data_IF_507733106692
#
_entry.id   IF_507733106692
#
_cell.length_a   1.000
_cell.length_b   1.000
_cell.length_c   1.000
_cell.angle_alpha   90.00
_cell.angle_beta   90.00
_cell.angle_gamma   90.00
#
_symmetry.space_group_name_H-M   'P 1'
#
loop_
_entity.id
_entity.type
_entity.pdbx_description
1 polymer ?
#
# COMPACT_ATOMS: atom_id res chain seq x y z
N UNK A 1 32.58 -3.63 -0.02
CA UNK A 1 30.80 -3.72 -0.76
C UNK A 1 30.77 -2.77 -1.49
N UNK A 2 30.46 -2.28 -2.18
CA UNK A 2 29.67 -0.94 -2.55
C UNK A 2 27.97 -1.11 -2.15
N UNK A 3 27.69 0.50 -1.61
CA UNK A 3 26.25 0.70 -1.12
C UNK A 3 25.85 0.26 -2.10
N UNK A 4 24.46 -0.41 -2.01
CA UNK A 4 23.24 -0.29 -2.91
C UNK A 4 23.08 0.55 -3.30
N UNK A 5 22.99 1.76 -3.94
CA UNK A 5 22.34 3.33 -3.94
C UNK A 5 20.69 2.96 -4.03
N UNK A 6 19.83 3.73 -3.48
CA UNK A 6 18.66 3.91 -3.65
C UNK A 6 18.32 3.73 -5.08
N UNK A 7 17.26 2.92 -5.83
CA UNK A 7 16.47 2.58 -6.57
C UNK A 7 15.94 4.33 -7.56
N UNK A 8 16.09 4.79 -8.08
CA UNK A 8 15.63 5.83 -8.70
C UNK A 8 14.01 5.08 -9.41
N UNK A 9 13.27 6.44 -8.44
CA UNK A 9 12.20 6.34 -8.77
C UNK A 9 10.86 6.05 -10.16
N UNK A 10 10.65 5.28 -10.18
CA UNK A 10 9.57 5.30 -11.50
C UNK A 10 8.58 5.15 -10.90
N UNK A 11 8.28 7.06 -11.00
CA UNK A 11 6.62 6.74 -11.20
C UNK A 11 6.03 7.01 -12.58
N UNK A 12 4.51 6.66 -11.96
CA UNK A 12 3.49 6.50 -13.20
C UNK A 12 3.59 8.07 -13.61
N UNK A 13 2.89 7.99 -14.97
CA UNK A 13 2.02 8.64 -15.58
C UNK A 13 1.32 9.83 -14.56
N UNK A 14 1.11 10.82 -14.39
CA UNK A 14 -0.71 11.79 -13.95
C UNK A 14 -1.33 10.67 -14.42
N UNK A 15 -2.65 10.03 -14.51
CA UNK A 15 -3.87 9.92 -14.90
C UNK A 15 -5.23 11.57 -14.95
N UNK A 16 -5.48 11.08 -16.46
CA UNK A 16 -6.29 12.31 -16.58
C UNK A 16 -7.85 11.50 -16.77
N UNK A 17 -8.67 13.02 -16.62
CA UNK A 17 -10.57 12.59 -16.72
C UNK A 17 -10.43 11.69 -18.41
N UNK A 18 -10.99 10.50 -18.03
CA UNK A 18 -10.92 9.46 -19.17
C UNK A 18 -10.52 8.37 -19.43
N UNK A 19 -9.47 8.82 -18.35
CA UNK A 19 -8.25 7.51 -18.42
C UNK A 19 -8.81 6.13 -17.60
N UNK A 20 -8.40 5.10 -18.81
CA UNK A 20 -9.13 3.73 -18.14
C UNK A 20 -8.00 3.15 -17.11
N UNK A 21 -8.97 3.07 -15.82
CA UNK A 21 -8.98 2.54 -14.67
C UNK A 21 -9.52 0.78 -14.94
N UNK A 22 -8.36 -0.03 -14.59
CA UNK A 22 -8.83 -1.55 -14.23
C UNK A 22 -8.79 -2.15 -12.97
N UNK A 23 -10.12 -2.89 -12.72
CA UNK A 23 -10.28 -3.55 -11.61
C UNK A 23 -9.85 -4.79 -11.62
N UNK A 24 -8.58 -5.44 -10.72
CA UNK A 24 -8.67 -6.95 -11.39
C UNK A 24 -8.11 -7.65 -9.92
N UNK A 25 -8.07 -8.90 -10.24
CA UNK A 25 -8.50 -9.94 -9.31
C UNK A 25 -6.49 -10.41 -9.32
N UNK A 26 -6.05 -9.71 -8.33
CA UNK A 26 -4.73 -10.12 -8.15
C UNK A 26 -4.01 -11.04 -7.24
N UNK A 27 -4.92 -11.22 -6.16
CA UNK A 27 -4.60 -11.93 -5.39
C UNK A 27 -5.95 -13.81 -4.96
N UNK A 28 -7.24 -12.73 -4.05
CA UNK A 28 -7.85 -13.43 -4.17
C UNK A 28 -9.00 -13.53 -4.90
N UNK A 29 -10.53 -14.30 -4.77
CA UNK A 29 -11.14 -14.67 -5.35
C UNK A 29 -12.45 -12.99 -5.18
N UNK A 30 -13.28 -12.98 -6.18
CA UNK A 30 -14.65 -12.02 -5.76
C UNK A 30 -15.50 -13.12 -5.60
N UNK A 31 -16.16 -12.81 -4.31
CA UNK A 31 -17.50 -13.51 -4.06
C UNK A 31 -18.82 -12.77 -4.07
N UNK A 32 -19.21 -13.61 -4.63
CA UNK A 32 -20.73 -13.05 -5.18
C UNK A 32 -21.46 -11.99 -3.51
N UNK A 33 -21.32 -11.96 -2.39
CA UNK A 33 -21.78 -11.52 -1.41
C UNK A 33 -20.92 -9.69 -1.78
N UNK A 34 -19.91 -9.69 -2.65
CA UNK A 34 -19.53 -8.55 -2.50
C UNK A 34 -19.68 -7.83 -4.03
N UNK A 35 -20.62 -8.07 -5.15
CA UNK A 35 -20.72 -8.09 -6.00
C UNK A 35 -21.24 -6.11 -5.46
N UNK A 36 -22.26 -6.34 -4.96
CA UNK A 36 -22.99 -4.76 -4.64
C UNK A 36 -21.80 -3.59 -4.46
N UNK A 37 -20.82 -4.26 -3.63
CA UNK A 37 -19.35 -2.91 -2.87
C UNK A 37 -18.60 -3.06 -4.44
N UNK A 38 -18.28 -4.08 -5.23
CA UNK A 38 -17.64 -3.51 -6.37
C UNK A 38 -18.20 -2.74 -7.53
N UNK A 39 -19.90 -3.20 -7.71
CA UNK A 39 -20.70 -1.90 -8.44
C UNK A 39 -20.17 -0.36 -8.21
N UNK A 40 -20.55 0.09 -6.25
CA UNK A 40 -19.81 1.03 -5.65
C UNK A 40 -18.89 1.14 -6.19
N UNK A 41 -17.36 0.37 -5.82
CA UNK A 41 -16.37 1.17 -6.27
C UNK A 41 -16.26 1.93 -8.09
N UNK A 42 -16.92 0.94 -8.40
CA UNK A 42 -16.70 1.44 -10.32
C UNK A 42 -17.52 2.62 -10.05
N UNK A 43 -18.57 3.49 -9.38
CA UNK A 43 -19.10 4.81 -9.35
C UNK A 43 -18.40 5.67 -8.61
N UNK A 44 -17.66 5.09 -7.80
CA UNK A 44 -16.63 5.88 -7.20
C UNK A 44 -15.60 6.54 -8.36
N UNK A 45 -15.08 5.52 -8.67
CA UNK A 45 -13.96 5.84 -9.87
C UNK A 45 -14.34 6.44 -10.94
N UNK A 46 -15.65 6.47 -11.32
CA UNK A 46 -16.20 7.34 -13.03
C UNK A 46 -16.88 8.52 -12.07
N UNK A 47 -16.52 8.82 -10.58
CA UNK A 47 -17.37 9.99 -10.38
C UNK A 47 -15.82 10.93 -9.95
N UNK A 48 -14.79 9.88 -9.70
CA UNK A 48 -13.07 10.91 -9.78
C UNK A 48 -12.84 11.07 -11.35
N UNK A 49 -13.96 10.45 -12.54
CA UNK A 49 -13.50 11.40 -13.33
C UNK A 49 -12.68 10.01 -14.72
N UNK A 50 -13.11 8.96 -14.26
CA UNK A 50 -12.13 7.73 -14.87
C UNK A 50 -13.03 7.05 -15.61
N UNK A 51 -12.91 6.58 -16.90
CA UNK A 51 -13.49 5.10 -17.37
C UNK A 51 -13.27 3.64 -16.77
N UNK A 52 -14.07 2.76 -15.95
CA UNK A 52 -13.80 1.61 -15.47
C UNK A 52 -13.79 0.56 -16.18
N UNK A 53 -13.03 -0.77 -15.95
CA UNK A 53 -13.31 -1.62 -16.65
C UNK A 53 -13.08 -2.95 -15.44
N UNK A 54 -13.68 -3.56 -15.44
CA UNK A 54 -13.24 -5.09 -15.10
C UNK A 54 -12.44 -6.08 -15.46
N UNK A 55 -11.38 -6.28 -15.37
CA UNK A 55 -10.95 -7.50 -15.35
C UNK A 55 -10.92 -8.48 -15.89
N UNK A 56 -10.98 -9.73 -16.84
CA UNK A 56 -11.57 -10.92 -17.24
C UNK A 56 -11.44 -12.23 -15.98
N UNK A 57 -10.41 -12.14 -15.16
CA UNK A 57 -10.46 -13.00 -13.55
C UNK A 57 -11.21 -12.60 -12.51
N UNK A 58 -11.75 -11.42 -12.58
CA UNK A 58 -12.68 -10.64 -11.93
C UNK A 58 -13.91 -11.16 -12.26
N UNK A 59 -14.43 -11.94 -11.90
CA UNK A 59 -15.70 -12.80 -12.17
C UNK A 59 -16.34 -13.61 -10.69
N UNK A 60 -17.18 -13.13 -10.14
CA UNK A 60 -18.08 -13.85 -9.59
C UNK A 60 -17.92 -15.14 -9.13
N UNK A 61 -17.58 -15.98 -8.36
CA UNK A 61 -17.69 -17.11 -7.79
C UNK A 61 -16.51 -18.06 -8.55
N UNK A 62 -15.63 -17.10 -9.21
CA UNK A 62 -14.56 -17.80 -9.87
C UNK A 62 -13.19 -18.19 -8.70
N UNK A 63 -12.98 -19.04 -8.72
CA UNK A 63 -11.87 -19.59 -7.53
C UNK A 63 -10.65 -20.72 -8.22
N UNK A 64 -9.50 -20.58 -7.50
CA UNK A 64 -8.61 -21.97 -7.60
C UNK A 64 -8.13 -21.59 -5.96
N UNK A 65 -8.60 -22.94 -5.67
CA UNK A 65 -8.06 -23.15 -3.77
C UNK A 65 -8.54 -21.80 -3.13
N UNK A 66 -8.31 -20.47 -2.94
CA UNK A 66 -8.11 -19.38 -2.05
C UNK A 66 -7.85 -18.42 -2.91
N UNK A 67 -7.24 -18.67 -4.39
CA UNK A 67 -7.14 -17.67 -5.36
C UNK A 67 -8.67 -17.57 -6.19
N UNK A 68 -8.44 -16.08 -6.97
CA UNK A 68 -9.49 -16.15 -8.18
C UNK A 68 -8.98 -17.11 -9.34
N UNK A 69 -7.76 -17.46 -9.79
CA UNK A 69 -7.04 -18.23 -10.14
C UNK A 69 -5.94 -18.74 -10.38
N UNK A 70 -5.26 -19.96 -10.71
CA UNK A 70 -3.94 -19.85 -10.80
C UNK A 70 -2.84 -18.72 -10.67
N UNK A 71 -1.47 -19.21 -10.56
CA UNK A 71 -0.39 -18.46 -10.32
C UNK A 71 -0.29 -17.63 -11.75
N UNK A 72 -0.66 -18.32 -12.41
CA UNK A 72 0.16 -18.31 -14.40
C UNK A 72 -0.40 -17.96 -14.71
N UNK A 73 -2.29 -17.79 -14.47
CA UNK A 73 -3.32 -17.21 -15.01
C UNK A 73 -3.59 -15.73 -14.75
N UNK A 74 -3.07 -15.47 -13.38
CA UNK A 74 -3.38 -14.29 -12.60
C UNK A 74 -2.00 -13.37 -13.64
N UNK A 75 -0.64 -14.21 -13.50
CA UNK A 75 0.49 -13.51 -14.30
C UNK A 75 0.03 -12.93 -15.23
N UNK A 76 -0.52 -13.67 -16.11
CA UNK A 76 -0.71 -13.65 -17.55
C UNK A 76 -1.71 -12.27 -17.83
N UNK A 77 -2.81 -12.36 -17.02
CA UNK A 77 -3.96 -11.16 -16.82
C UNK A 77 -3.01 -9.68 -16.46
N UNK A 78 -2.32 -9.96 -15.01
CA UNK A 78 -1.61 -8.99 -15.05
C UNK A 78 -0.52 -8.52 -15.81
N UNK A 79 0.19 -9.12 -16.50
CA UNK A 79 0.61 -8.58 -17.59
C UNK A 79 0.07 -8.56 -18.61
N UNK A 80 -0.64 -8.90 -19.17
CA UNK A 80 -1.61 -8.20 -20.84
C UNK A 80 -2.24 -6.98 -20.19
N UNK A 81 -2.63 -6.53 -18.64
CA UNK A 81 -2.82 -5.08 -17.78
C UNK A 81 -1.90 -4.24 -17.92
N UNK A 82 -0.09 -4.72 -17.57
CA UNK A 82 0.55 -4.08 -18.11
C UNK A 82 1.21 -3.32 -19.45
N UNK A 83 0.97 -4.20 -20.16
CA UNK A 83 0.95 -4.06 -21.84
C UNK A 83 0.15 -3.41 -22.41
N UNK A 84 -1.05 -3.41 -21.93
CA UNK A 84 -2.47 -2.35 -22.92
C UNK A 84 -2.19 -1.41 -22.67
N UNK A 85 -1.55 -0.23 -23.60
CA UNK A 85 -1.25 1.36 -23.63
C UNK A 85 -2.56 2.10 -23.08
N UNK A 86 -4.01 1.16 -23.14
CA UNK A 86 -5.26 2.07 -22.55
C UNK A 86 -5.77 2.07 -21.48
N UNK A 87 -4.74 0.80 -20.86
CA UNK A 87 -4.50 0.47 -19.19
C UNK A 87 -3.72 1.87 -18.35
N UNK A 88 -4.31 2.38 -17.59
CA UNK A 88 -3.53 3.87 -17.18
C UNK A 88 -3.55 3.75 -15.83
N UNK A 89 -4.34 2.94 -15.37
CA UNK A 89 -4.31 2.39 -13.99
C UNK A 89 -4.72 0.88 -13.45
N UNK A 90 -4.34 0.55 -12.28
CA UNK A 90 -4.55 -1.04 -11.92
C UNK A 90 -5.06 -1.45 -10.40
N UNK A 91 -6.28 -1.26 -10.27
CA UNK A 91 -6.73 -1.34 -8.32
C UNK A 91 -7.20 -2.79 -8.30
N UNK A 92 -6.27 -3.56 -7.39
CA UNK A 92 -6.97 -4.69 -6.66
C UNK A 92 -8.63 -4.33 -6.28
N UNK A 93 -9.15 -5.66 -6.82
CA UNK A 93 -10.35 -5.53 -5.70
C UNK A 93 -10.07 -5.92 -4.77
N UNK A 94 -9.45 -6.44 -4.33
CA UNK A 94 -9.43 -7.12 -2.64
C UNK A 94 -7.89 -7.89 -2.50
N UNK A 95 -7.88 -8.13 -1.02
CA UNK A 95 -6.27 -8.80 -0.85
C UNK A 95 -6.27 -10.36 -1.11
N UNK A 96 -5.75 -11.15 -0.35
CA UNK A 96 -5.58 -12.18 -0.29
C UNK A 96 -4.34 -12.87 0.36
N UNK A 97 -3.72 -13.92 -0.54
CA UNK A 97 -2.39 -14.54 -0.10
C UNK A 97 -1.75 -15.16 -1.16
N UNK A 98 -2.10 -14.63 -2.20
CA UNK A 98 -1.56 -15.65 -3.84
C UNK A 98 -0.13 -14.84 -4.10
N UNK A 99 -0.33 -13.60 -4.00
CA UNK A 99 0.63 -12.69 -4.79
C UNK A 99 2.35 -13.46 -4.72
N UNK A 100 2.96 -14.08 -3.60
CA UNK A 100 4.30 -14.75 -3.51
C UNK A 100 3.95 -15.93 -4.67
N UNK A 101 3.12 -16.54 -5.33
CA UNK A 101 3.33 -17.66 -6.38
C UNK A 101 3.08 -16.94 -7.31
N UNK A 102 3.43 -15.70 -7.73
CA UNK A 102 3.37 -15.22 -9.43
C UNK A 102 4.80 -14.25 -9.17
N UNK A 103 5.16 -14.05 -8.10
CA UNK A 103 6.23 -13.12 -8.67
C UNK A 103 7.52 -13.19 -9.75
N UNK A 104 7.66 -14.12 -9.98
CA UNK A 104 8.42 -14.83 -11.06
C UNK A 104 8.38 -14.42 -12.18
N UNK A 105 6.79 -14.61 -12.66
CA UNK A 105 6.28 -14.76 -13.53
C UNK A 105 5.92 -13.10 -14.12
N UNK A 106 6.29 -11.95 -13.62
CA UNK A 106 5.84 -10.45 -13.44
C UNK A 106 6.82 -10.27 -14.48
N UNK A 107 5.73 -8.72 -15.79
CA UNK A 107 6.40 -8.58 -16.71
C UNK A 107 7.25 -6.91 -16.26
N UNK A 108 8.62 -7.54 -16.14
CA UNK A 108 9.17 -6.27 -15.65
C UNK A 108 9.53 -5.35 -16.33
N UNK A 109 9.70 -5.99 -17.49
CA UNK A 109 10.03 -4.86 -18.99
C UNK A 109 8.49 -3.92 -18.97
N UNK A 110 7.70 -4.43 -19.06
CA UNK A 110 6.20 -3.67 -19.67
C UNK A 110 6.23 -2.56 -18.67
N UNK A 111 6.42 -2.79 -16.77
CA UNK A 111 6.32 -2.19 -15.72
C UNK A 111 7.36 -0.54 -16.68
N UNK A 112 8.75 -1.07 -16.62
CA UNK A 112 9.51 0.19 -16.91
C UNK A 112 9.27 0.67 -18.40
N UNK A 113 8.79 0.19 -19.05
CA UNK A 113 8.40 0.89 -20.35
C UNK A 113 6.99 1.82 -20.16
N UNK A 114 5.88 1.37 -19.59
CA UNK A 114 5.09 2.50 -19.11
C UNK A 114 4.48 1.79 -17.58
N UNK A 115 5.27 2.49 -17.35
CA UNK A 115 4.88 2.38 -15.34
C UNK A 115 3.29 2.95 -15.20
N UNK A 116 2.62 2.23 -14.55
CA UNK A 116 1.05 2.50 -14.29
C UNK A 116 0.98 2.39 -12.31
N UNK A 117 -0.32 3.25 -12.25
CA UNK A 117 -0.26 3.20 -10.48
C UNK A 117 -0.63 1.63 -10.72
N UNK A 118 -0.25 0.45 -9.20
CA UNK A 118 -1.35 -0.51 -8.76
C UNK A 118 -1.51 0.09 -7.88
N UNK A 119 -2.81 0.21 -7.26
CA UNK A 119 -3.76 0.16 -5.91
C UNK A 119 -3.97 -0.69 -5.27
N UNK A 120 -3.67 -0.80 -4.12
CA UNK A 120 -4.24 -1.66 -3.65
C UNK A 120 -3.15 -1.67 -1.92
N UNK A 121 -3.95 -2.66 -1.00
CA UNK A 121 -3.03 -3.26 0.20
C UNK A 121 -3.23 -4.61 0.58
N UNK A 122 -3.03 -4.98 1.69
CA UNK A 122 -2.96 -6.42 2.25
C UNK A 122 -2.31 -7.17 1.54
N UNK A 123 -2.69 -8.29 0.71
CA UNK A 123 -1.31 -9.05 0.21
C UNK A 123 -1.00 -8.39 -1.41
N UNK A 124 -1.21 -7.09 -1.47
CA UNK A 124 -0.45 -6.32 -2.55
C UNK A 124 0.15 -5.37 -2.34
N UNK A 125 0.38 -5.68 -0.48
CA UNK A 125 1.89 -4.97 0.15
C UNK A 125 2.82 -5.35 -0.49
N UNK A 126 3.32 -6.81 -0.50
CA UNK A 126 4.05 -8.07 -1.29
C UNK A 126 4.66 -7.63 -2.41
N UNK A 127 3.63 -7.41 -3.50
CA UNK A 127 3.54 -6.83 -4.60
C UNK A 127 4.53 -5.55 -4.82
N UNK A 128 3.82 -4.36 -3.74
CA UNK A 128 4.57 -2.98 -4.07
C UNK A 128 5.54 -3.64 -3.36
N UNK A 129 6.44 -3.60 -2.84
CA UNK A 129 7.46 -4.19 -1.91
C UNK A 129 8.72 -4.65 -3.33
N UNK A 130 8.28 -5.77 -3.80
CA UNK A 130 8.80 -6.65 -4.87
C UNK A 130 8.68 -5.59 -6.12
N UNK A 131 7.86 -4.96 -6.89
CA UNK A 131 8.07 -3.94 -7.83
C UNK A 131 8.65 -2.68 -7.38
N UNK A 132 9.08 -2.41 -6.45
CA UNK A 132 9.57 -1.52 -5.72
C UNK A 132 11.21 -1.51 -6.10
N UNK A 133 11.50 -2.89 -5.54
CA UNK A 133 12.73 -3.81 -4.85
C UNK A 133 13.29 -3.54 -6.54
N UNK A 134 12.45 -4.04 -7.89
CA UNK A 134 12.74 -4.44 -8.89
C UNK A 134 13.11 -3.49 -10.11
N UNK A 135 12.03 -2.95 -9.86
CA UNK A 135 11.93 -1.71 -10.84
C UNK A 135 12.14 -0.43 -10.02
N UNK A 136 12.41 0.29 -8.82
CA UNK A 136 11.75 1.58 -8.28
C UNK A 136 10.26 2.18 -8.34
N UNK A 137 9.49 1.32 -9.18
CA UNK A 137 7.57 1.58 -9.02
C UNK A 137 7.60 1.79 -7.72
N UNK A 138 7.02 3.63 -7.87
CA UNK A 138 6.26 3.63 -6.53
C UNK A 138 4.91 2.95 -6.26
N UNK A 139 5.09 2.03 -5.11
CA UNK A 139 3.66 1.48 -4.99
C UNK A 139 2.85 2.01 -4.61
N UNK A 140 1.19 2.01 -4.39
CA UNK A 140 0.22 2.88 -4.27
C UNK A 140 -0.75 2.29 -2.88
N UNK A 141 -0.26 2.05 -1.75
CA UNK A 141 -0.98 1.02 -0.61
C UNK A 141 -2.18 2.10 -0.14
N UNK A 142 -2.99 1.37 -0.65
CA UNK A 142 -4.25 2.20 -0.73
C UNK A 142 -5.65 1.45 -0.61
N UNK A 143 -6.14 1.91 -0.34
CA UNK A 143 -7.88 1.36 -0.83
C UNK A 143 -8.00 0.36 -1.79
N UNK A 144 -8.14 -1.27 -1.46
CA UNK A 144 -8.86 -2.01 -3.03
C UNK A 144 -10.24 -1.64 -3.16
N UNK A 145 -10.59 -2.07 -4.17
CA UNK A 145 -11.95 -1.79 -5.09
C UNK A 145 -13.15 -2.17 -4.09
N UNK A 146 -13.31 -3.57 -3.53
CA UNK A 146 -14.40 -3.81 -3.14
C UNK A 146 -14.76 -3.52 -1.66
N UNK A 147 -13.70 -4.08 -0.32
CA UNK A 147 -14.16 -3.65 0.92
C UNK A 147 -13.78 -2.09 0.79
N UNK A 148 -12.72 -1.30 0.33
CA UNK A 148 -12.50 0.01 0.35
C UNK A 148 -13.28 0.77 0.02
N UNK A 149 -13.05 1.08 -1.18
CA UNK A 149 -13.80 2.15 -2.29
C UNK A 149 -15.59 1.63 -2.31
N UNK A 150 -15.64 0.68 -2.41
CA UNK A 150 -17.28 -0.04 -1.96
C UNK A 150 -17.96 -0.55 -0.88
N UNK A 151 -17.37 -0.65 -0.25
CA UNK A 151 -17.24 -0.66 1.40
C UNK A 151 -17.08 0.02 2.31
N UNK A 152 -15.96 0.56 2.85
CA UNK A 152 -15.52 0.99 3.84
C UNK A 152 -15.79 2.87 3.66
N UNK A 153 -15.65 3.14 2.51
CA UNK A 153 -15.73 4.78 1.94
C UNK A 153 -17.18 4.84 1.99
N UNK A 154 -18.20 3.88 1.68
CA UNK A 154 -19.55 3.92 1.85
C UNK A 154 -20.60 4.21 3.33
N UNK A 155 -19.19 3.40 4.42
CA UNK A 155 -19.99 3.48 5.34
C UNK A 155 -19.39 4.76 6.51
N UNK A 156 -18.28 5.43 5.47
CA UNK A 156 -17.83 6.40 6.45
C UNK A 156 -18.83 7.52 6.55
N UNK A 157 -18.40 8.83 7.07
CA UNK A 157 -19.54 9.74 7.04
C UNK A 157 -19.12 10.67 6.00
N UNK A 158 -19.95 11.36 5.18
CA UNK A 158 -19.98 11.79 3.81
C UNK A 158 -18.66 12.66 3.98
N UNK A 159 -18.42 13.81 4.70
CA UNK A 159 -17.22 14.70 4.96
C UNK A 159 -15.88 14.41 4.69
N UNK A 160 -16.02 12.83 5.60
CA UNK A 160 -14.62 11.73 5.38
C UNK A 160 -14.65 11.28 4.07
N UNK A 161 -15.65 10.58 3.19
CA UNK A 161 -15.52 10.36 1.91
C UNK A 161 -15.10 11.28 1.29
N UNK A 162 -15.10 12.55 0.99
CA UNK A 162 -15.08 13.33 0.32
C UNK A 162 -14.20 13.81 0.31
N UNK A 163 -13.37 13.90 1.34
CA UNK A 163 -11.71 14.20 1.78
C UNK A 163 -11.03 12.99 1.22
N UNK A 164 -11.59 11.57 0.82
CA UNK A 164 -10.53 11.03 0.57
C UNK A 164 -10.94 11.05 -0.79
N UNK A 165 -11.80 10.87 -1.37
CA UNK A 165 -12.09 11.35 -2.81
C UNK A 165 -11.44 12.12 -3.36
N UNK A 166 -11.11 13.50 -3.04
CA UNK A 166 -10.00 14.36 -3.01
C UNK A 166 -8.93 14.07 -3.05
N UNK A 167 -8.69 13.23 -2.38
CA UNK A 167 -6.93 12.51 -1.63
C UNK A 167 -6.39 11.72 -2.53
N UNK A 168 -7.13 10.83 -2.78
CA UNK A 168 -7.01 10.05 -4.11
C UNK A 168 -6.91 10.51 -5.47
N UNK A 169 -8.01 11.51 -5.90
CA UNK A 169 -7.85 11.51 -7.36
C UNK A 169 -6.39 12.56 -7.37
N UNK A 170 -6.38 13.35 -6.37
CA UNK A 170 -5.27 13.76 -6.32
C UNK A 170 -3.72 13.36 -5.93
N UNK A 171 -3.53 12.22 -5.42
CA UNK A 171 -2.49 11.32 -5.47
C UNK A 171 -1.96 10.80 -6.76
N UNK A 172 -3.07 10.61 -8.16
CA UNK A 172 -3.61 9.95 -9.12
C UNK A 172 -3.44 10.90 -10.26
N UNK A 173 -3.94 12.07 -9.78
CA UNK A 173 -3.65 13.42 -11.18
C UNK A 173 -2.63 14.39 -10.84
N UNK A 174 -2.46 14.36 -9.43
CA UNK A 174 -1.29 15.89 -8.48
C UNK A 174 0.09 15.78 -9.14
N UNK A 175 0.43 16.29 -9.75
CA UNK A 175 1.89 16.61 -10.48
C UNK A 175 2.95 17.03 -9.23
N UNK A 176 2.26 17.50 -8.01
CA UNK A 176 2.52 18.54 -7.26
C UNK A 176 2.73 17.64 -5.39
N UNK A 177 3.66 17.88 -4.49
CA UNK A 177 3.30 17.35 -3.46
C UNK A 177 2.20 17.44 -2.58
N UNK A 178 1.56 16.25 -2.16
CA UNK A 178 -0.12 16.42 -1.91
C UNK A 178 0.25 17.18 -0.04
N UNK A 179 1.23 17.10 0.57
CA UNK A 179 2.29 18.04 2.14
C UNK A 179 1.19 16.96 3.03
N UNK A 180 0.69 17.95 4.14
CA UNK A 180 -0.09 16.62 5.22
C UNK A 180 -0.79 16.45 4.55
N UNK A 181 -1.34 14.76 5.26
CA UNK A 181 -2.70 14.30 4.74
C UNK A 181 -3.22 14.41 6.06
N UNK A 182 -4.74 13.99 5.77
CA UNK A 182 -5.39 14.67 7.15
C UNK A 182 -5.58 13.69 8.25
N UNK A 183 -5.26 14.29 9.05
CA UNK A 183 -5.12 13.59 10.48
C UNK A 183 -6.50 13.84 11.04
N UNK A 184 -6.58 11.90 11.57
CA UNK A 184 -8.13 12.32 12.54
C UNK A 184 -7.72 11.90 14.69
N UNK A 185 -8.30 11.97 14.85
CA UNK A 185 -8.48 12.00 16.11
C UNK A 185 -7.75 10.40 16.79
N UNK A 186 -7.95 9.60 16.14
CA UNK A 186 -7.37 8.35 16.44
C UNK A 186 -5.97 8.16 16.41
N UNK A 187 -4.95 9.43 15.78
CA UNK A 187 -3.59 9.00 15.51
C UNK A 187 -3.10 9.55 17.12
N UNK A 188 -1.77 9.14 17.44
CA UNK A 188 -1.43 8.61 18.55
C UNK A 188 0.10 8.95 18.60
N UNK A 189 0.66 10.17 19.35
CA UNK A 189 2.05 10.17 19.85
C UNK A 189 2.99 8.95 20.61
N UNK A 190 3.14 7.74 20.27
CA UNK A 190 3.53 6.98 21.09
C UNK A 190 5.35 6.86 21.64
N UNK A 191 5.82 7.88 20.76
CA UNK A 191 6.94 8.30 20.71
C UNK A 191 7.55 9.64 20.10
N UNK A 192 7.26 11.04 20.56
CA UNK A 192 7.98 12.35 19.90
C UNK A 192 9.11 11.97 19.27
N UNK A 193 8.74 12.88 17.92
CA UNK A 193 10.19 13.57 17.52
C UNK A 193 9.72 13.89 16.19
N UNK A 194 10.76 14.00 15.35
CA UNK A 194 10.52 14.60 13.97
C UNK A 194 11.34 13.70 13.14
N UNK A 195 10.92 13.32 11.65
CA UNK A 195 11.82 12.76 10.69
C UNK A 195 11.19 13.25 9.40
N UNK A 196 12.44 12.99 8.74
CA UNK A 196 11.96 12.68 6.95
C UNK A 196 12.48 11.47 6.37
N UNK A 197 12.06 10.88 5.69
CA UNK A 197 12.87 9.75 4.81
C UNK A 197 11.73 9.17 3.92
N UNK A 198 12.42 8.03 3.25
CA UNK A 198 11.26 7.43 2.39
C UNK A 198 10.43 6.33 3.17
N UNK A 199 9.33 6.57 2.50
CA UNK A 199 8.28 5.77 2.70
C UNK A 199 8.20 4.55 2.57
N UNK A 200 8.74 3.19 3.57
CA UNK A 200 8.75 2.23 3.08
C UNK A 200 7.82 1.15 4.11
N UNK A 201 6.98 0.13 3.61
CA UNK A 201 6.01 -0.29 4.42
C UNK A 201 4.70 -1.25 4.01
N UNK A 202 4.02 -1.95 4.56
CA UNK A 202 2.95 -2.41 4.03
C UNK A 202 2.12 -3.65 5.58
N UNK A 203 1.88 -4.48 5.16
CA UNK A 203 1.19 -5.20 6.19
C UNK A 203 2.59 -6.00 6.45
N UNK A 204 2.67 -5.94 8.09
CA UNK A 204 3.92 -6.17 8.60
C UNK A 204 4.18 -7.78 8.54
N UNK A 205 3.30 -8.54 7.77
CA UNK A 205 4.04 -10.25 8.04
C UNK A 205 4.31 -10.22 5.95
N UNK A 206 3.62 -9.77 5.45
CA UNK A 206 3.84 -9.04 3.85
C UNK A 206 5.93 -8.59 4.06
N UNK A 207 5.82 -7.74 5.01
CA UNK A 207 7.33 -7.24 4.88
C UNK A 207 8.39 -8.16 5.32
N UNK A 208 7.87 -9.05 6.04
CA UNK A 208 8.74 -10.43 6.51
C UNK A 208 8.97 -11.41 5.06
N UNK A 209 7.74 -11.69 4.53
CA UNK A 209 7.44 -12.51 3.49
C UNK A 209 8.83 -11.80 2.60
N UNK A 210 8.42 -10.71 1.55
CA UNK A 210 9.41 -10.27 1.26
C UNK A 210 10.62 -10.35 1.28
N UNK A 211 11.06 -10.14 2.92
CA UNK A 211 12.86 -9.98 2.99
C UNK A 211 13.20 -11.64 3.34
N UNK A 212 12.09 -12.47 2.77
CA UNK A 212 12.74 -14.02 2.64
C UNK A 212 12.89 -14.37 1.17
N UNK A 213 12.34 -13.66 0.04
CA UNK A 213 12.57 -13.59 -1.42
C UNK A 213 13.92 -13.59 -1.87
N UNK A 214 14.11 -14.07 -3.20
CA UNK A 214 15.35 -13.49 -3.82
C UNK A 214 14.38 -11.84 -4.29
N UNK A 215 13.60 -11.12 -3.99
CA UNK A 215 13.26 -9.94 -4.17
C UNK A 215 13.28 -9.18 -2.86
N UNK A 216 13.84 -9.61 -1.99
CA UNK A 216 14.47 -8.61 -0.62
C UNK A 216 14.60 -7.15 -0.80
N UNK A 217 14.29 -6.44 0.00
CA UNK A 217 14.30 -4.98 0.07
C UNK A 217 16.01 -4.77 0.38
N UNK A 218 17.43 -4.60 -0.50
CA UNK A 218 18.27 -4.27 0.58
C UNK A 218 18.43 -3.47 1.29
N UNK A 219 18.85 -4.24 2.62
CA UNK A 219 18.79 -3.47 3.80
C UNK A 219 19.49 -2.26 4.28
N UNK A 220 20.30 -1.20 2.87
CA UNK A 220 20.79 -0.15 3.00
C UNK A 220 19.36 0.58 2.59
N UNK A 221 18.47 0.27 2.04
CA UNK A 221 16.92 1.12 1.56
C UNK A 221 16.03 1.48 2.92
N UNK A 222 16.97 0.79 4.50
CA UNK A 222 15.97 1.03 5.10
C UNK A 222 16.67 2.49 6.20
N UNK A 223 17.86 2.71 5.76
CA UNK A 223 18.54 3.72 5.62
C UNK A 223 18.07 4.95 5.76
N UNK A 224 17.31 6.02 7.04
CA UNK A 224 16.78 7.14 7.19
C UNK A 224 15.32 6.86 6.95
N UNK A 225 14.66 5.49 6.53
CA UNK A 225 13.42 5.31 6.31
C UNK A 225 12.53 5.42 7.17
N UNK A 226 10.99 6.02 6.74
CA UNK A 226 10.18 6.20 7.46
C UNK A 226 8.98 4.40 7.33
N UNK A 227 9.39 3.46 8.17
CA UNK A 227 8.25 2.47 8.05
C UNK A 227 7.37 2.39 8.76
N UNK A 228 6.31 2.00 7.83
CA UNK A 228 4.87 1.96 8.17
C UNK A 228 4.66 0.92 7.75
N UNK A 229 3.68 0.29 8.91
CA UNK A 229 2.91 -0.97 8.50
C UNK A 229 1.27 -1.12 9.72
N UNK A 230 0.80 -2.37 9.27
CA UNK A 230 -0.53 -2.71 9.92
C UNK A 230 -0.50 -3.93 10.08
N UNK A 231 -1.63 -4.44 10.16
CA UNK A 231 -1.62 -5.59 10.72
C UNK A 231 -3.34 -6.86 10.86
N UNK A 232 -3.71 -7.68 10.40
CA UNK A 232 -4.73 -7.92 10.61
C UNK A 232 -4.88 -9.36 11.10
N UNK A 233 -5.86 -10.07 12.10
CA UNK A 233 -6.13 -11.39 12.43
C UNK A 233 -4.63 -12.02 13.50
N UNK A 234 -4.91 -12.96 13.70
CA UNK A 234 -3.94 -13.89 14.24
C UNK A 234 -4.01 -13.67 15.63
N UNK A 235 -2.63 -13.79 16.17
CA UNK A 235 -2.82 -13.14 18.18
C UNK A 235 -1.25 -12.33 18.35
N UNK A 236 -1.18 -11.21 18.90
CA UNK A 236 -0.62 -10.20 19.51
C UNK A 236 0.85 -10.83 19.11
N UNK A 237 1.01 -12.03 20.18
CA UNK A 237 2.46 -12.49 19.75
C UNK A 237 2.87 -12.67 18.41
N UNK A 238 2.36 -12.88 17.37
CA UNK A 238 2.47 -12.77 15.56
C UNK A 238 3.42 -11.64 15.53
N UNK A 239 2.39 -10.59 16.04
CA UNK A 239 3.23 -9.36 15.82
C UNK A 239 4.43 -8.57 16.40
N UNK A 240 4.49 -9.48 17.66
CA UNK A 240 5.86 -9.37 18.77
C UNK A 240 6.43 -10.00 17.54
N UNK A 241 6.58 -11.14 17.34
CA UNK A 241 7.10 -12.33 16.55
C UNK A 241 8.06 -11.62 14.86
N UNK A 242 7.09 -10.71 14.81
CA UNK A 242 7.71 -10.31 13.24
C UNK A 242 8.49 -9.05 13.37
N UNK A 243 8.12 -7.97 14.36
CA UNK A 243 8.48 -7.06 14.91
C UNK A 243 10.10 -7.61 15.09
N UNK A 244 10.40 -8.92 15.79
CA UNK A 244 11.62 -9.16 16.23
C UNK A 244 12.14 -9.85 14.91
N UNK A 245 11.54 -10.25 14.16
CA UNK A 245 12.18 -10.60 13.05
C UNK A 245 12.65 -9.14 12.15
N UNK A 246 12.17 -8.36 11.71
CA UNK A 246 12.55 -6.93 11.35
C UNK A 246 13.70 -6.58 12.19
N UNK A 247 13.81 -6.48 13.43
CA UNK A 247 14.91 -6.27 14.62
C UNK A 247 16.25 -7.34 14.11
N UNK A 248 16.09 -8.26 14.22
CA UNK A 248 17.41 -9.19 13.73
C UNK A 248 17.84 -8.92 12.73
N UNK A 249 16.72 -8.87 11.67
CA UNK A 249 17.44 -8.27 9.82
C UNK A 249 18.11 -7.56 9.97
N UNK A 250 18.02 -6.41 11.19
CA UNK A 250 19.07 -5.18 11.33
C UNK A 250 18.05 -4.19 10.71
N UNK A 251 17.08 -4.13 10.22
CA UNK A 251 15.92 -2.91 9.71
C UNK A 251 15.30 -2.20 10.46
N UNK A 252 15.48 -2.69 11.92
CA UNK A 252 15.03 -1.38 13.26
C UNK A 252 16.09 -0.61 13.24
N UNK A 253 17.12 -1.04 13.11
CA UNK A 253 18.12 -0.13 13.20
C UNK A 253 18.32 0.60 12.62
N UNK A 254 18.19 0.93 10.94
CA UNK A 254 18.59 1.65 10.21
C UNK A 254 17.58 2.60 9.97
N UNK A 255 15.87 2.58 10.55
CA UNK A 255 14.84 3.54 10.08
C UNK A 255 14.97 4.41 11.02
N UNK A 256 14.09 5.70 10.17
CA UNK A 256 14.56 7.00 10.78
C UNK A 256 12.90 7.16 11.74
N UNK A 257 12.03 6.72 11.45
CA UNK A 257 10.70 6.97 12.13
C UNK A 257 9.78 5.78 12.01
N UNK A 258 8.44 5.46 12.08
CA UNK A 258 7.72 4.63 12.29
C UNK A 258 6.32 5.23 12.23
N UNK A 259 5.43 4.44 11.50
CA UNK A 259 4.22 5.15 11.20
C UNK A 259 3.41 3.47 11.54
N UNK A 260 2.52 3.38 12.83
CA UNK A 260 1.74 2.24 13.01
C UNK A 260 0.18 2.06 12.82
N UNK A 261 -0.33 1.34 11.92
CA UNK A 261 -1.82 1.25 11.35
C UNK A 261 -2.66 0.59 12.48
N UNK A 262 -4.05 1.15 12.39
CA UNK A 262 -5.14 0.87 13.46
C UNK A 262 -5.11 -0.80 13.25
N UNK A 263 -4.58 -1.59 14.53
CA UNK A 263 -4.78 -2.88 14.54
C UNK A 263 -6.50 -3.38 13.87
N UNK A 264 -6.61 -4.77 13.36
CA UNK A 264 -7.81 -5.27 12.95
C UNK A 264 -8.09 -6.51 13.29
N UNK A 265 -8.60 -7.19 14.21
CA UNK A 265 -8.98 -8.62 14.68
C UNK A 265 -7.77 -9.12 15.20
N UNK A 266 -7.25 -8.76 15.93
CA UNK A 266 -5.77 -9.33 16.65
C UNK A 266 -6.44 -9.68 18.15
N UNK A 267 -6.53 -10.69 18.26
CA UNK A 267 -6.47 -11.42 19.20
C UNK A 267 -5.51 -11.35 20.72
N UNK A 268 -5.37 -10.70 21.85
CA UNK A 268 -4.82 -10.68 22.99
C UNK A 268 -4.05 -9.25 22.82
N UNK A 269 -4.80 -8.75 21.76
CA UNK A 269 -4.15 -7.10 22.38
C UNK A 269 -5.51 -6.78 23.06
N UNK A 270 -5.29 -5.25 23.93
CA UNK A 270 -5.78 -4.72 25.29
C UNK A 270 -7.20 -5.36 25.44
N UNK A 271 -6.59 -6.30 26.02
CA UNK A 271 -7.59 -7.33 26.94
C UNK A 271 -7.09 -7.10 28.43
N UNK A 272 -9.29 -6.72 29.33
CA UNK A 272 -8.74 -6.49 30.42
C UNK A 272 -7.83 -7.45 31.79
N UNK A 273 -7.55 -8.71 31.02
CA UNK A 273 -7.07 -9.42 32.05
C UNK A 273 -5.20 -9.64 31.40
N UNK A 274 -4.61 -8.30 31.84
CA UNK A 274 -2.78 -8.26 31.26
C UNK A 274 -2.23 -7.89 30.42
N UNK A 275 -3.39 -8.38 29.19
CA UNK A 275 -2.62 -8.73 28.01
C UNK A 275 -2.04 -7.49 27.51
N UNK A 276 -1.04 -6.97 26.65
CA UNK A 276 -0.40 -5.85 26.54
C UNK A 276 -1.02 -5.23 25.05
N UNK A 277 -0.71 -3.62 25.30
CA UNK A 277 -1.33 -2.79 24.27
C UNK A 277 -0.41 -2.64 22.97
N UNK A 278 -0.83 -2.70 21.35
CA UNK A 278 0.26 -2.48 20.74
C UNK A 278 1.36 -1.57 20.28
N UNK A 279 1.25 -0.11 21.14
CA UNK A 279 1.82 0.43 21.42
C UNK A 279 3.20 -0.28 22.42
N UNK A 280 3.04 -0.76 23.59
CA UNK A 280 3.62 -1.53 24.56
C UNK A 280 4.61 -2.38 23.59
N UNK A 281 4.55 -3.35 23.24
CA UNK A 281 4.65 -4.31 21.83
C UNK A 281 5.67 -3.21 20.96
N UNK A 282 5.07 -2.13 20.20
CA UNK A 282 5.86 -1.82 19.49
C UNK A 282 7.43 -1.10 20.15
N UNK A 283 7.31 -0.43 21.16
CA UNK A 283 8.40 0.44 22.46
C UNK A 283 8.72 -0.76 22.58
N UNK A 284 8.46 -2.10 23.57
CA UNK A 284 9.39 -2.82 23.89
C UNK A 284 10.12 -3.36 22.66
N UNK A 285 9.79 -4.13 21.46
CA UNK A 285 10.92 -4.17 20.42
C UNK A 285 11.83 -3.07 20.17
N UNK A 286 11.50 -2.07 19.86
CA UNK A 286 12.37 -0.50 19.62
C UNK A 286 12.92 -0.28 20.43
N UNK A 287 12.94 -0.81 21.81
CA UNK A 287 14.02 -0.55 23.04
C UNK A 287 14.13 0.91 22.94
N UNK A 288 15.54 1.71 23.45
CA UNK A 288 16.21 2.62 23.27
C UNK A 288 16.35 3.81 22.40
N UNK A 289 15.99 2.86 21.40
CA UNK A 289 16.28 3.93 19.88
C UNK A 289 15.30 5.39 20.10
N UNK A 290 15.94 6.23 19.58
CA UNK A 290 15.26 7.79 19.59
C UNK A 290 14.56 7.87 18.37
N UNK A 291 13.58 7.16 17.95
CA UNK A 291 12.85 7.64 16.50
C UNK A 291 11.40 8.27 17.05
N UNK A 292 10.92 8.96 16.22
CA UNK A 292 9.42 9.14 16.17
C UNK A 292 8.45 8.01 15.90
N UNK A 293 7.62 7.33 16.78
CA UNK A 293 6.24 6.61 16.36
C UNK A 293 5.20 7.42 16.80
N UNK A 294 4.22 7.17 15.22
CA UNK A 294 2.89 7.70 15.01
C UNK A 294 2.24 6.02 15.12
N UNK A 295 0.89 6.17 16.10
CA UNK A 295 0.17 5.23 16.23
C UNK A 295 -1.23 5.26 15.66
N UNK A 296 -2.01 4.52 15.47
CA UNK A 296 -3.17 4.58 15.00
C UNK A 296 -3.84 4.96 14.18
N UNK A 297 -2.87 5.37 12.63
CA UNK A 297 -3.25 5.68 11.65
C UNK A 297 -4.29 4.99 10.71
N UNK A 298 -5.07 5.79 10.16
CA UNK A 298 -5.74 5.22 9.06
C UNK A 298 -5.16 4.28 8.20
N UNK A 299 -4.01 3.31 7.86
CA UNK A 299 -4.01 2.46 7.01
C UNK A 299 -4.10 0.70 7.71
N UNK A 300 -4.52 0.33 6.45
CA UNK A 300 -4.53 -1.65 6.69
C UNK A 300 -6.17 -1.75 6.59
N UNK A 301 -6.99 -2.15 7.40
CA UNK A 301 -7.96 -3.27 7.41
C UNK A 301 -9.33 -2.70 8.10
N UNK A 302 -8.80 -1.70 9.08
CA UNK A 302 -9.50 -1.07 9.57
C UNK A 302 -10.58 0.35 8.77
N UNK A 303 -10.19 0.39 7.51
CA UNK A 303 -10.77 1.39 6.54
C UNK A 303 -11.53 2.54 7.18
N UNK A 304 -11.57 3.61 6.40
CA UNK A 304 -11.25 3.73 4.93
C UNK A 304 -9.84 4.52 5.11
N UNK A 305 -8.63 4.54 4.35
CA UNK A 305 -7.80 3.81 4.44
C UNK A 305 -7.01 5.58 3.42
N UNK A 306 -6.15 5.56 4.53
CA UNK A 306 -4.81 7.17 4.02
C UNK A 306 -4.04 6.13 2.90
N UNK A 307 -3.88 6.72 1.93
CA UNK A 307 -2.98 6.44 0.64
C UNK A 307 -1.65 6.25 1.12
N UNK A 308 -0.79 5.35 1.11
CA UNK A 308 0.88 5.46 1.71
C UNK A 308 1.60 5.19 0.47
N UNK A 309 1.78 5.88 -0.76
CA UNK A 309 3.15 6.13 -1.68
C UNK A 309 3.77 5.49 -1.31
N UNK A 310 4.01 3.97 -1.79
CA UNK A 310 6.10 3.39 -1.12
C UNK A 310 6.99 4.38 -1.97
N UNK A 311 7.84 4.30 -1.81
CA UNK A 311 9.21 4.86 -2.05
C UNK A 311 9.31 6.20 -2.19
N UNK A 312 7.83 7.33 -2.44
CA UNK A 312 8.51 8.62 -2.11
C UNK A 312 8.91 8.99 -0.55
N UNK A 313 9.32 10.39 -0.45
CA UNK A 313 9.69 10.93 0.70
C UNK A 313 8.44 11.48 1.26
N UNK A 314 8.81 11.43 3.08
CA UNK A 314 7.64 11.92 3.66
C UNK A 314 8.31 12.57 5.04
N UNK A 315 7.65 13.36 5.38
CA UNK A 315 7.85 13.88 6.60
C UNK A 315 6.86 13.78 7.78
N UNK A 316 7.50 12.95 9.28
CA UNK A 316 6.73 12.50 9.62
C UNK A 316 6.75 13.49 11.53
N UNK A 317 6.08 13.90 11.83
CA UNK A 317 6.28 14.70 13.30
C UNK A 317 5.08 14.09 14.31
N UNK A 318 5.50 12.79 15.27
CA UNK A 318 4.43 12.73 15.70
C UNK A 318 4.09 13.39 16.96
N UNK A 319 4.71 14.00 17.13
CA UNK A 319 4.09 14.97 18.66
C UNK A 319 3.13 15.97 17.83
N UNK A 320 3.47 16.56 17.19
CA UNK A 320 2.49 16.59 16.16
C UNK A 320 0.98 16.34 15.34
N UNK A 321 1.44 14.80 15.65
CA UNK A 321 0.58 14.04 14.84
C UNK A 321 0.52 14.26 13.45
N UNK A 322 1.60 14.29 12.55
CA UNK A 322 1.55 14.89 11.34
C UNK A 322 2.50 13.85 10.57
N UNK A 323 1.92 13.61 9.23
CA UNK A 323 2.46 12.96 8.55
C UNK A 323 2.04 13.93 6.91
N UNK A 324 3.26 14.07 6.19
CA UNK A 324 3.25 14.68 4.87
C UNK A 324 3.88 13.97 4.28
N UNK A 325 3.11 14.32 2.82
CA UNK A 325 3.94 13.50 1.58
C UNK A 325 4.65 15.00 0.77
N UNK A 326 5.97 14.78 0.66
CA UNK A 326 7.32 15.37 0.19
C UNK A 326 7.12 15.46 -0.90
N UNK A 327 6.57 14.57 -1.50
CA UNK A 327 6.73 14.48 -3.32
C UNK A 327 5.73 14.02 -3.95
N UNK A 328 5.45 14.09 -5.38
CA UNK A 328 4.41 13.61 -6.09
C UNK A 328 4.56 12.39 -6.22
N UNK A 329 3.39 11.15 -6.31
CA UNK A 329 3.61 10.18 -6.40
C UNK A 329 3.54 9.96 -7.61
N UNK A 330 3.40 10.22 -8.46
CA UNK A 330 3.15 10.79 -10.19
C UNK A 330 4.05 11.38 -10.72
N UNK A 331 4.21 11.52 -11.74
CA UNK A 331 5.01 12.77 -12.82
C UNK A 331 4.07 12.95 -13.84
N UNK A 332 4.52 14.36 -14.11
CA UNK A 332 3.80 14.93 -14.98
C UNK A 332 3.68 14.16 -16.68
N UNK A 333 2.72 14.36 -17.26
CA UNK A 333 2.98 14.24 -18.71
C UNK A 333 3.68 15.21 -19.66
N UNK A 334 4.91 13.87 -19.73
CA UNK A 334 5.63 14.92 -20.93
C UNK A 334 4.86 14.79 -22.15
N UNK A 335 5.09 16.36 -22.79
CA UNK A 335 4.57 17.19 -23.45
C UNK A 335 5.18 15.84 -25.09
N UNK A 336 4.04 14.90 -25.60
CA UNK A 336 4.48 14.64 -26.91
C UNK A 336 4.60 15.63 -27.60
N UNK A 337 6.06 16.25 -27.73
CA UNK A 337 6.44 16.68 -29.16
C UNK A 337 5.99 16.69 -30.35
N UNK A 338 5.34 17.58 -30.91
CA UNK A 338 4.70 17.34 -32.04
C UNK A 338 5.15 16.24 -33.10
N UNK A 339 4.99 15.26 -33.35
CA UNK A 339 5.35 14.36 -34.19
C UNK A 339 6.27 14.83 -35.46
N UNK A 340 7.80 14.00 -35.69
CA UNK A 340 8.68 14.02 -36.56
C UNK A 340 8.37 13.04 -37.28
#
# INVERSE_FOLDING_TARGET
MTLAALPQLLRPRALRPGDLVVIASLSGPLHAVYEPDLEQAVVVLERMGFRVRRAPLLEAGRHHWWSAATPAETAREFNALLRDPEVRAIIAHDGGQTVLGYLDLIDVEAITADPKPILGYSDISLLHLVLYARTGLVGFHADVATPGLGGHWQAAPAVRRSELEKLYSTLLTGTEAIGALPASPTWECWRAGRTEGRLIGGVINRIVLAQATPYALPLEWFDGAVLFWEELGGQASYVWSYLQVLRHAGILDRIAGMVVGIPTAIDGLDSPDASPTLQEIVLDVLGDRDIPVLGNVEVGHAGPNLPMPVGIRVALDAQQRSLSLLEPAVRPLTATGPGG
#
